data_IF_983877980259
#
_entry.id   IF_983877980259
#
_cell.length_a   1.000
_cell.length_b   1.000
_cell.length_c   1.000
_cell.angle_alpha   90.00
_cell.angle_beta   90.00
_cell.angle_gamma   90.00
#
_symmetry.space_group_name_H-M   'P 1'
#
loop_
_entity.id
_entity.type
_entity.pdbx_description
1 polymer ?
#
# COMPACT_ATOMS: atom_id res chain seq x y z
N UNK A 1 -2.90 -2.81 28.31
CA UNK A 1 -1.98 -3.72 28.82
C UNK A 1 -2.08 -4.96 27.60
N UNK A 2 -0.98 -5.26 27.11
CA UNK A 2 -1.09 -6.39 25.79
C UNK A 2 -1.79 -7.58 26.74
N UNK A 3 -1.91 -7.96 27.80
CA UNK A 3 -2.41 -9.19 28.51
C UNK A 3 -3.94 -9.16 28.72
N UNK A 4 -4.00 -8.32 28.27
CA UNK A 4 -5.85 -8.30 29.14
C UNK A 4 -7.01 -9.00 28.27
N UNK A 5 -7.87 -9.61 28.94
CA UNK A 5 -8.82 -9.96 28.58
C UNK A 5 -9.76 -8.90 27.36
N UNK A 6 -9.92 -9.42 26.36
CA UNK A 6 -10.41 -8.94 25.11
C UNK A 6 -12.21 -9.04 25.52
N UNK A 7 -12.92 -7.94 25.65
CA UNK A 7 -14.35 -7.81 25.25
C UNK A 7 -14.53 -7.70 23.32
N UNK A 8 -15.38 -9.29 23.13
CA UNK A 8 -15.38 -9.26 21.84
C UNK A 8 -16.39 -8.26 21.18
N UNK A 9 -16.95 -7.44 22.32
CA UNK A 9 -18.17 -6.62 21.24
C UNK A 9 -17.66 -5.38 21.32
N UNK A 10 -16.34 -5.68 21.60
CA UNK A 10 -15.68 -3.94 21.41
C UNK A 10 -14.46 -3.77 20.53
N UNK A 11 -14.03 -5.60 19.68
CA UNK A 11 -12.83 -5.18 18.54
C UNK A 11 -13.51 -4.49 17.60
N UNK A 12 -12.28 -3.84 16.83
CA UNK A 12 -12.43 -3.14 15.41
C UNK A 12 -11.69 -3.69 14.50
N UNK A 13 -12.03 -3.63 13.29
CA UNK A 13 -13.56 -4.32 13.59
C UNK A 13 -14.05 -5.32 14.11
N UNK A 14 -15.53 -5.45 14.27
CA UNK A 14 -15.95 -6.70 14.68
C UNK A 14 -15.18 -7.91 13.75
N UNK A 15 -15.70 -9.52 14.71
CA UNK A 15 -14.77 -10.64 13.81
C UNK A 15 -15.56 -11.10 12.58
N UNK A 16 -16.41 -10.88 12.85
CA UNK A 16 -17.51 -11.15 11.70
C UNK A 16 -17.16 -10.50 10.71
N UNK A 17 -16.49 -9.28 10.57
CA UNK A 17 -16.21 -8.28 9.79
C UNK A 17 -14.35 -8.15 8.94
N UNK A 18 -13.70 -8.39 9.77
CA UNK A 18 -12.52 -8.37 10.04
C UNK A 18 -11.95 -8.51 8.41
N UNK A 19 -12.53 -10.05 7.86
CA UNK A 19 -11.96 -10.73 6.56
C UNK A 19 -12.28 -9.48 5.60
N UNK A 20 -13.80 -8.79 5.60
CA UNK A 20 -14.45 -7.89 4.84
C UNK A 20 -13.48 -5.95 4.88
N UNK A 21 -12.96 -6.05 5.57
CA UNK A 21 -12.17 -4.85 6.16
C UNK A 21 -10.96 -4.82 4.96
N UNK A 22 -11.28 -4.22 3.72
CA UNK A 22 -10.68 -4.20 2.54
C UNK A 22 -10.80 -2.32 2.15
N UNK A 23 -9.57 -2.15 1.95
CA UNK A 23 -9.99 -0.92 0.61
C UNK A 23 -10.97 -0.42 -0.06
N UNK A 24 -11.19 0.55 -0.35
CA UNK A 24 -12.43 0.68 -1.22
C UNK A 24 -12.05 0.51 -2.65
N UNK A 25 -10.74 0.64 -3.47
CA UNK A 25 -10.24 0.05 -4.36
C UNK A 25 -10.74 -1.48 -4.79
N UNK A 26 -10.97 -2.36 -3.59
CA UNK A 26 -11.40 -3.65 -4.10
C UNK A 26 -12.79 -3.45 -4.43
N UNK A 27 -13.38 -2.40 -4.58
CA UNK A 27 -14.75 -2.73 -4.74
C UNK A 27 -15.06 -1.71 -5.58
N UNK A 28 -14.49 -0.87 -6.25
CA UNK A 28 -14.75 0.64 -7.25
C UNK A 28 -13.86 0.20 -8.41
N UNK A 29 -14.56 0.74 -9.33
CA UNK A 29 -14.59 1.26 -10.90
C UNK A 29 -14.34 2.74 -11.45
N UNK A 30 -13.30 2.73 -12.16
CA UNK A 30 -13.37 4.48 -12.60
C UNK A 30 -14.52 4.09 -13.73
N UNK A 31 -14.46 5.68 -14.20
CA UNK A 31 -15.62 6.01 -14.98
C UNK A 31 -15.43 5.46 -16.52
N UNK A 32 -14.66 4.66 -17.19
CA UNK A 32 -14.37 3.61 -18.11
C UNK A 32 -14.97 2.09 -17.59
N UNK A 33 -15.35 2.20 -16.39
CA UNK A 33 -15.88 0.73 -15.58
C UNK A 33 -15.05 -0.36 -15.51
N UNK A 34 -13.78 -0.14 -15.30
CA UNK A 34 -12.49 -0.74 -15.32
C UNK A 34 -12.69 -0.57 -13.33
N UNK A 35 -12.01 -2.25 -12.70
CA UNK A 35 -11.89 -2.31 -11.81
C UNK A 35 -10.42 -1.58 -10.84
N UNK A 36 -10.82 -1.01 -9.97
CA UNK A 36 -9.45 -0.08 -9.60
C UNK A 36 -8.71 -1.25 -8.46
N UNK A 37 -9.05 -2.14 -8.21
CA UNK A 37 -8.16 -3.34 -7.80
C UNK A 37 -8.56 -4.38 -9.09
N UNK A 38 -7.98 -4.68 -10.14
CA UNK A 38 -7.92 -6.03 -10.64
C UNK A 38 -7.68 -7.26 -9.96
N UNK A 39 -8.63 -8.32 -10.43
CA UNK A 39 -8.84 -9.21 -9.72
C UNK A 39 -7.54 -10.42 -11.04
N UNK A 40 -7.66 -11.65 -10.70
CA UNK A 40 -6.68 -12.48 -11.29
C UNK A 40 -7.16 -12.69 -12.80
N UNK A 41 -8.56 -12.59 -12.85
CA UNK A 41 -8.88 -13.23 -14.17
C UNK A 41 -8.77 -12.03 -15.30
N UNK A 42 -8.56 -10.79 -14.41
CA UNK A 42 -8.81 -9.57 -15.13
C UNK A 42 -7.93 -8.40 -14.81
N UNK A 43 -6.64 -8.92 -14.34
CA UNK A 43 -5.71 -8.07 -14.41
C UNK A 43 -4.78 -6.89 -15.61
N UNK A 44 -5.12 -7.27 -16.55
CA UNK A 44 -4.77 -6.56 -17.48
C UNK A 44 -5.66 -5.32 -17.65
N UNK A 45 -6.98 -5.17 -16.79
CA UNK A 45 -8.43 -4.62 -16.97
C UNK A 45 -7.61 -3.64 -15.89
N UNK A 46 -6.73 -3.69 -15.28
CA UNK A 46 -6.97 -2.63 -14.25
C UNK A 46 -6.81 -1.55 -14.40
N UNK A 47 -7.96 -0.42 -14.10
CA UNK A 47 -7.91 0.98 -14.56
C UNK A 47 -7.41 1.78 -13.30
N UNK A 48 -7.13 2.99 -13.83
CA UNK A 48 -6.41 4.25 -12.58
C UNK A 48 -8.05 4.70 -12.28
N UNK A 49 -7.67 4.99 -10.79
CA UNK A 49 -8.99 5.69 -9.85
C UNK A 49 -8.41 6.32 -9.36
N UNK A 50 -8.97 7.38 -8.86
CA UNK A 50 -8.75 8.64 -7.57
C UNK A 50 -9.25 8.72 -6.34
N UNK A 51 -8.88 9.04 -5.36
CA UNK A 51 -9.26 8.81 -4.08
C UNK A 51 -8.66 10.29 -3.59
N UNK A 52 -9.03 10.46 -2.37
CA UNK A 52 -8.17 11.42 -1.19
C UNK A 52 -9.28 12.60 -1.99
N UNK A 53 -8.59 14.16 -2.16
CA UNK A 53 -9.18 15.52 -2.16
C UNK A 53 -9.51 15.52 -4.28
N UNK A 54 -10.86 15.46 -4.49
CA UNK A 54 -10.84 15.66 -6.05
C UNK A 54 -10.84 16.85 -6.25
N UNK A 55 -11.34 17.66 -5.66
CA UNK A 55 -11.24 19.50 -6.45
C UNK A 55 -10.18 20.08 -5.57
N UNK A 56 -9.68 20.87 -6.67
CA UNK A 56 -9.01 22.26 -5.76
C UNK A 56 -7.76 21.52 -4.63
N UNK A 57 -7.33 20.16 -5.21
CA UNK A 57 -5.89 19.64 -4.89
C UNK A 57 -4.77 20.49 -4.94
N UNK A 58 -3.83 20.30 -4.04
CA UNK A 58 -2.56 20.84 -4.21
C UNK A 58 -1.66 19.96 -4.78
N UNK A 59 -1.63 19.15 -4.61
CA UNK A 59 -0.45 17.58 -5.54
C UNK A 59 -1.17 16.27 -5.72
N UNK A 60 -0.46 15.75 -6.70
CA UNK A 60 -1.37 14.70 -7.14
C UNK A 60 -0.23 13.51 -6.53
N UNK A 61 -0.50 12.52 -6.09
CA UNK A 61 0.39 11.29 -5.66
C UNK A 61 -0.25 9.67 -6.46
N UNK A 62 0.75 9.33 -6.86
CA UNK A 62 0.39 7.97 -7.30
C UNK A 62 0.75 6.81 -6.48
N UNK A 63 -0.65 6.00 -6.14
CA UNK A 63 -0.25 4.64 -5.04
C UNK A 63 -0.50 3.08 -6.36
N UNK A 64 1.02 2.73 -6.26
CA UNK A 64 0.97 1.85 -7.59
C UNK A 64 1.39 0.51 -6.97
N UNK A 65 1.07 -1.16 -7.61
CA UNK A 65 1.33 -1.80 -7.35
C UNK A 65 0.44 -2.87 -6.85
N UNK A 66 0.24 -4.08 -5.77
CA UNK A 66 -0.45 -4.73 -5.37
C UNK A 66 -1.12 -4.97 -4.34
N UNK A 67 -1.97 -5.86 -3.23
CA UNK A 67 -2.72 -5.88 -2.29
C UNK A 67 -2.38 -5.23 -1.14
N UNK A 68 -0.86 -5.63 -1.45
CA UNK A 68 -0.01 -4.66 0.04
C UNK A 68 0.53 -3.22 -0.06
N UNK A 69 0.25 -3.08 -1.59
CA UNK A 69 0.36 -1.38 -1.69
C UNK A 69 -1.32 -0.65 -1.86
N UNK A 70 -2.09 -1.33 -1.87
CA UNK A 70 -3.58 -0.81 -1.53
C UNK A 70 -4.07 -1.48 -0.44
N UNK A 71 -3.73 -1.86 0.58
CA UNK A 71 -3.87 -1.58 2.07
C UNK A 71 -3.42 -0.30 2.51
N UNK A 72 -2.54 0.07 1.84
CA UNK A 72 -1.83 1.45 2.80
C UNK A 72 -2.84 2.91 1.83
N UNK A 73 -3.99 2.80 1.01
CA UNK A 73 -4.54 3.72 1.03
C UNK A 73 -5.02 4.20 2.19
N UNK A 74 -6.26 3.59 2.98
CA UNK A 74 -6.81 3.89 4.05
C UNK A 74 -5.79 4.95 5.10
N UNK A 75 -4.72 5.07 5.24
CA UNK A 75 -3.86 5.70 5.77
C UNK A 75 -3.48 6.98 4.72
N UNK A 76 -3.02 6.83 3.43
CA UNK A 76 -2.94 7.92 2.46
C UNK A 76 -3.96 8.51 2.11
N UNK A 77 -5.24 8.21 2.19
CA UNK A 77 -6.45 9.12 2.11
C UNK A 77 -6.50 10.00 3.26
N UNK A 78 -6.16 9.49 4.68
CA UNK A 78 -6.24 10.19 6.39
C UNK A 78 -5.33 11.52 5.56
N UNK A 79 -3.83 11.15 5.41
CA UNK A 79 -2.67 12.21 4.67
C UNK A 79 -3.39 13.24 3.51
N UNK A 80 -3.74 12.76 3.17
CA UNK A 80 -4.44 13.63 1.49
C UNK A 80 -5.48 14.27 2.09
N UNK A 81 -6.31 14.56 2.55
CA UNK A 81 -7.46 15.11 4.05
C UNK A 81 -6.72 16.18 3.92
N UNK A 82 -5.51 15.70 5.06
CA UNK A 82 -4.74 16.73 5.98
C UNK A 82 -3.73 17.60 4.89
N UNK A 83 -3.26 17.27 3.56
CA UNK A 83 -2.24 17.91 3.15
C UNK A 83 -3.05 18.44 1.68
N UNK A 84 -3.82 18.12 1.35
CA UNK A 84 -4.35 18.28 0.26
C UNK A 84 -4.07 17.74 -0.98
N UNK A 85 -4.39 16.58 -1.10
CA UNK A 85 -3.22 16.06 -2.05
C UNK A 85 -4.54 15.10 -2.70
N UNK A 86 -4.89 14.86 -4.14
CA UNK A 86 -5.48 13.34 -4.71
C UNK A 86 -4.69 12.28 -5.10
N UNK A 87 -4.92 11.29 -5.02
CA UNK A 87 -4.50 10.13 -5.38
C UNK A 87 -5.10 9.64 -5.91
N UNK A 88 -3.91 9.26 -6.83
CA UNK A 88 -4.16 8.43 -8.31
C UNK A 88 -3.75 7.16 -7.74
N UNK A 89 -4.92 5.32 -8.64
CA UNK A 89 -4.36 4.19 -8.10
C UNK A 89 -4.22 3.60 -9.16
N UNK A 90 -3.32 2.76 -9.43
CA UNK A 90 -3.27 1.68 -10.52
C UNK A 90 -3.02 0.51 -9.66
N UNK A 91 -3.95 -0.71 -9.27
CA UNK A 91 -3.65 -1.88 -8.44
C UNK A 91 -3.96 -2.91 -9.18
N UNK A 92 -3.11 -4.19 -8.77
CA UNK A 92 -3.59 -5.49 -9.57
C UNK A 92 -3.43 -6.59 -8.44
N UNK A 93 -4.13 -7.74 -8.26
CA UNK A 93 -3.77 -8.61 -7.18
C UNK A 93 -2.29 -8.93 -7.98
N UNK A 94 -1.75 -9.59 -6.85
CA UNK A 94 -0.20 -10.06 -6.91
C UNK A 94 0.48 -9.68 -7.95
N UNK A 95 0.15 -8.30 -8.80
CA UNK A 95 1.47 -7.71 -9.77
C UNK A 95 1.86 -6.55 -9.25
N UNK A 96 3.10 -6.76 -8.38
CA UNK A 96 4.02 -5.86 -7.84
C UNK A 96 4.20 -4.92 -8.81
N UNK A 97 4.92 -3.61 -8.02
CA UNK A 97 5.17 -2.49 -9.34
C UNK A 97 6.53 -2.73 -9.50
N UNK A 98 7.15 -4.01 -10.12
CA UNK A 98 8.48 -4.32 -10.62
C UNK A 98 8.24 -4.53 -12.10
N UNK A 99 9.53 -4.69 -12.67
CA UNK A 99 9.60 -4.39 -14.40
C UNK A 99 9.41 -6.09 -14.87
N UNK A 100 9.81 -6.87 -14.43
CA UNK A 100 9.37 -8.01 -14.87
C UNK A 100 8.72 -9.44 -13.22
N UNK A 101 8.17 -9.95 -13.25
CA UNK A 101 7.59 -11.26 -12.62
C UNK A 101 8.47 -12.17 -12.62
N UNK A 102 8.74 -12.94 -11.50
CA UNK A 102 9.45 -14.10 -11.20
C UNK A 102 8.66 -15.49 -11.94
N UNK A 103 7.76 -15.40 -11.94
CA UNK A 103 7.07 -16.50 -12.41
C UNK A 103 5.95 -16.01 -13.12
N UNK A 104 5.33 -16.75 -14.61
CA UNK A 104 4.25 -16.65 -15.74
C UNK A 104 3.98 -17.33 -15.56
N UNK A 105 3.51 -18.09 -14.85
CA UNK A 105 2.29 -18.89 -14.49
C UNK A 105 1.25 -18.15 -13.50
N UNK A 106 1.45 -17.48 -11.98
CA UNK A 106 1.09 -17.57 -11.19
C UNK A 106 0.46 -15.77 -11.78
N UNK A 107 1.58 -15.30 -12.05
CA UNK A 107 1.60 -13.59 -12.51
C UNK A 107 1.11 -13.28 -14.28
N UNK A 108 0.40 -14.05 -14.41
CA UNK A 108 0.00 -14.44 -15.60
C UNK A 108 -0.20 -12.36 -15.99
N UNK A 109 -0.08 -11.69 -17.33
CA UNK A 109 -0.52 -10.28 -17.70
C UNK A 109 0.25 -9.55 -16.10
N UNK A 110 0.43 -9.43 -15.29
CA UNK A 110 1.51 -8.81 -14.64
C UNK A 110 2.64 -7.76 -15.31
N UNK A 111 3.18 -8.72 -15.92
CA UNK A 111 4.25 -7.73 -16.42
C UNK A 111 3.35 -6.69 -17.72
N UNK A 112 2.53 -6.74 -18.14
CA UNK A 112 1.38 -5.80 -18.72
C UNK A 112 1.54 -4.96 -17.85
N UNK A 113 0.84 -4.74 -16.34
CA UNK A 113 -0.13 -3.68 -15.80
C UNK A 113 0.93 -3.17 -15.09
N UNK A 114 2.31 -3.83 -14.74
CA UNK A 114 3.24 -3.01 -14.07
C UNK A 114 4.17 -2.06 -15.25
N UNK A 115 4.12 -2.60 -16.39
CA UNK A 115 4.60 -2.07 -17.96
C UNK A 115 3.37 -0.83 -17.89
N UNK A 116 2.49 -1.06 -18.04
CA UNK A 116 1.79 0.25 -18.12
C UNK A 116 1.55 1.51 -16.72
N UNK A 117 1.93 0.28 -15.04
CA UNK A 117 2.00 1.48 -13.86
C UNK A 117 3.32 2.02 -14.35
N UNK A 118 4.53 1.95 -14.71
CA UNK A 118 5.56 2.50 -15.58
C UNK A 118 4.98 4.04 -16.34
N UNK A 119 4.61 3.46 -17.82
CA UNK A 119 4.97 3.93 -18.66
C UNK A 119 3.50 5.60 -18.33
N UNK A 120 2.76 4.82 -17.82
CA UNK A 120 1.71 5.88 -17.45
C UNK A 120 1.94 7.03 -16.23
N UNK A 121 2.80 6.35 -15.37
CA UNK A 121 3.19 7.34 -14.02
C UNK A 121 4.04 8.76 -14.99
N UNK A 122 4.87 7.62 -16.03
CA UNK A 122 5.87 8.93 -16.42
C UNK A 122 4.93 9.87 -17.20
N UNK A 123 4.03 9.29 -18.34
CA UNK A 123 3.18 10.29 -18.92
C UNK A 123 2.65 11.83 -17.59
N UNK A 124 1.46 10.34 -16.94
CA UNK A 124 1.25 11.64 -16.14
C UNK A 124 2.24 12.75 -14.93
N UNK A 125 3.32 12.70 -14.93
CA UNK A 125 4.24 13.06 -13.86
C UNK A 125 3.26 13.49 -12.31
N UNK A 126 2.85 12.73 -11.87
CA UNK A 126 2.41 12.95 -10.66
C UNK A 126 3.79 13.47 -9.65
N UNK A 127 3.27 13.88 -8.48
CA UNK A 127 4.72 15.02 -7.52
C UNK A 127 5.12 13.59 -6.93
N UNK A 128 4.56 12.39 -6.60
CA UNK A 128 5.33 11.49 -6.10
C UNK A 128 4.70 9.94 -6.06
N UNK A 129 5.25 9.01 -5.85
CA UNK A 129 4.86 7.77 -6.13
C UNK A 129 4.80 6.79 -4.75
N UNK A 130 3.96 6.01 -4.13
CA UNK A 130 3.71 4.91 -3.16
C UNK A 130 3.81 3.83 -3.66
N UNK A 131 4.70 2.76 -3.31
CA UNK A 131 4.95 2.09 -3.46
C UNK A 131 5.49 0.57 -2.17
N UNK A 132 4.83 -0.54 -2.39
CA UNK A 132 5.42 -1.69 -0.84
C UNK A 132 7.20 -1.54 -2.17
N UNK A 133 8.28 -1.61 -0.69
CA UNK A 133 9.58 -1.66 -1.52
C UNK A 133 9.98 -3.47 -1.73
N UNK A 134 9.11 -4.30 -1.01
CA UNK A 134 9.38 -5.37 -0.92
C UNK A 134 7.85 -6.55 -1.08
N UNK A 135 8.26 -7.72 -0.51
CA UNK A 135 6.84 -8.80 -0.58
C UNK A 135 7.76 -9.55 0.36
N UNK A 136 6.91 -9.56 1.80
CA UNK A 136 7.08 -10.03 2.97
C UNK A 136 8.54 -9.74 3.41
N UNK A 137 9.74 -10.18 3.36
CA UNK A 137 10.96 -10.08 3.76
C UNK A 137 12.15 -10.61 3.20
N UNK A 138 11.73 -10.38 1.64
CA UNK A 138 12.37 -10.18 0.41
C UNK A 138 13.65 -9.04 -0.08
N UNK A 139 14.67 -9.18 0.15
CA UNK A 139 16.02 -8.63 0.00
C UNK A 139 15.30 -7.20 -1.40
N UNK A 140 15.41 -6.19 -1.25
CA UNK A 140 15.13 -5.14 -2.46
C UNK A 140 16.46 -5.31 -3.24
N UNK A 141 16.69 -6.10 -4.30
CA UNK A 141 18.09 -6.48 -5.09
C UNK A 141 17.29 -6.55 -6.65
N UNK A 142 18.32 -6.11 -7.17
CA UNK A 142 17.94 -6.47 -9.00
C UNK A 142 17.28 -5.74 -9.93
N UNK A 143 17.64 -6.09 -10.56
CA UNK A 143 16.79 -5.00 -11.52
C UNK A 143 15.45 -5.04 -12.02
N UNK A 144 14.54 -6.36 -11.72
CA UNK A 144 13.06 -6.76 -11.46
C UNK A 144 12.58 -5.49 -10.35
N UNK A 145 13.27 -5.13 -9.41
CA UNK A 145 12.65 -4.41 -8.55
C UNK A 145 13.37 -2.95 -8.32
N UNK A 146 13.98 -2.91 -8.78
CA UNK A 146 15.30 -1.57 -9.46
C UNK A 146 14.77 -0.53 -10.44
N UNK A 147 14.71 -1.56 -11.80
CA UNK A 147 14.30 -0.86 -12.75
C UNK A 147 13.21 0.11 -12.72
N UNK A 148 11.96 0.05 -12.57
CA UNK A 148 10.74 0.93 -12.38
C UNK A 148 11.30 2.39 -11.83
N UNK A 149 12.07 1.74 -10.24
CA UNK A 149 12.59 3.15 -9.13
C UNK A 149 13.88 3.94 -10.40
N UNK A 150 14.46 3.36 -11.16
CA UNK A 150 15.66 3.84 -12.22
C UNK A 150 14.64 4.99 -13.07
N UNK A 151 13.88 4.48 -13.73
CA UNK A 151 12.69 4.81 -15.08
C UNK A 151 12.16 6.35 -14.19
N UNK A 152 11.61 6.01 -13.00
CA UNK A 152 11.30 7.11 -12.15
C UNK A 152 11.92 8.16 -11.80
N UNK A 153 13.53 7.86 -11.68
CA UNK A 153 14.92 8.56 -11.03
C UNK A 153 14.77 9.21 -12.43
N UNK A 154 14.62 8.83 -13.48
CA UNK A 154 14.86 9.75 -14.52
C UNK A 154 14.18 10.58 -15.43
N UNK A 155 12.94 10.13 -14.97
CA UNK A 155 11.95 11.42 -14.85
C UNK A 155 11.33 12.39 -13.78
N UNK A 156 12.28 12.49 -12.52
CA UNK A 156 12.39 13.20 -11.70
C UNK A 156 11.29 13.09 -10.48
N UNK A 157 10.63 11.79 -10.75
CA UNK A 157 9.68 11.66 -9.68
C UNK A 157 9.89 10.50 -8.82
N UNK A 158 9.56 11.08 -7.58
CA UNK A 158 9.86 10.47 -6.18
C UNK A 158 9.63 9.53 -5.97
N UNK A 159 9.83 8.34 -5.39
CA UNK A 159 9.29 6.88 -5.18
C UNK A 159 9.43 6.89 -3.60
N UNK A 160 8.40 6.82 -2.70
CA UNK A 160 8.26 6.48 -1.25
C UNK A 160 7.87 5.06 -1.18
N UNK A 161 8.94 4.18 -1.37
CA UNK A 161 9.34 2.62 -0.82
C UNK A 161 8.58 2.33 0.33
N UNK A 162 7.58 1.71 0.86
CA UNK A 162 6.98 1.22 2.14
C UNK A 162 7.43 -0.15 2.27
N UNK A 163 8.24 -0.53 3.51
CA UNK A 163 8.60 -1.17 3.71
C UNK A 163 7.03 -2.44 4.05
N UNK A 164 7.26 -3.41 3.75
CA UNK A 164 6.16 -4.54 4.05
C UNK A 164 5.73 -5.32 5.56
N UNK A 165 4.75 -5.14 5.69
CA UNK A 165 4.35 -5.90 7.04
C UNK A 165 4.67 -6.96 7.15
N UNK A 166 4.28 -8.01 8.17
CA UNK A 166 4.96 -9.62 8.35
C UNK A 166 4.09 -10.07 7.14
N UNK A 167 4.10 -11.55 6.92
CA UNK A 167 3.60 -12.61 6.52
C UNK A 167 3.87 -13.63 7.78
N UNK A 168 2.43 -13.76 8.00
CA UNK A 168 2.30 -15.08 9.44
C UNK A 168 1.84 -15.86 8.90
N UNK A 169 2.39 -17.39 9.13
CA UNK A 169 1.55 -18.88 8.88
C UNK A 169 0.30 -19.09 9.51
N UNK A 170 0.07 -18.39 10.38
CA UNK A 170 -1.44 -18.67 11.08
C UNK A 170 -1.70 -17.08 10.56
N UNK A 171 -3.35 -17.42 10.57
CA UNK A 171 -3.93 -16.20 10.69
C UNK A 171 -4.50 -15.54 12.34
N UNK A 172 -3.46 -14.15 11.91
CA UNK A 172 -3.55 -13.63 13.45
C UNK A 172 -5.12 -13.46 14.24
N UNK A 173 -6.46 -13.16 13.19
CA UNK A 173 -7.33 -12.79 13.71
C UNK A 173 -8.27 -13.89 14.02
N UNK A 174 -8.06 -14.78 13.48
CA UNK A 174 -8.67 -16.36 13.76
C UNK A 174 -8.18 -17.23 15.01
N UNK A 175 -6.56 -16.48 15.47
CA UNK A 175 -6.35 -16.82 16.98
C UNK A 175 -6.50 -15.81 17.94
N UNK A 176 -6.91 -14.69 17.47
CA UNK A 176 -7.57 -13.87 18.75
C UNK A 176 -8.96 -14.39 18.90
N UNK A 177 -9.87 -14.35 18.02
CA UNK A 177 -11.42 -15.43 18.27
C UNK A 177 -11.11 -16.70 19.34
N UNK A 178 -10.18 -17.57 18.81
CA UNK A 178 -9.85 -18.47 19.69
C UNK A 178 -9.42 -18.25 20.90
N UNK A 179 -8.72 -16.91 21.61
CA UNK A 179 -8.03 -16.62 22.52
C UNK A 179 -8.75 -15.35 23.27
N UNK A 180 -9.82 -14.81 23.17
CA UNK A 180 -10.41 -13.65 23.77
C UNK A 180 -9.72 -13.49 25.37
N UNK A 181 -9.54 -14.20 25.89
CA UNK A 181 -8.95 -14.53 27.61
C UNK A 181 -7.71 -14.27 27.46
N UNK A 182 -6.61 -14.60 26.17
CA UNK A 182 -5.38 -14.15 26.47
C UNK A 182 -5.06 -14.04 24.57
N UNK A 183 -5.16 -12.45 24.89
CA UNK A 183 -4.67 -12.12 23.07
C UNK A 183 -3.28 -12.10 23.24
N UNK A 184 -2.68 -11.90 23.75
CA UNK A 184 -1.37 -12.03 24.15
C UNK A 184 -0.51 -13.68 23.75
N UNK A 185 -1.48 -14.48 23.49
CA UNK A 185 -0.75 -15.87 23.29
C UNK A 185 -0.98 -15.97 21.58
N UNK A 186 -1.50 -14.47 20.76
CA UNK A 186 -1.62 -14.21 19.12
C UNK A 186 -0.46 -13.52 18.95
N UNK A 187 0.29 -13.04 19.96
CA UNK A 187 1.81 -12.45 19.50
C UNK A 187 2.67 -13.59 18.73
N UNK A 188 3.27 -12.38 17.69
CA UNK A 188 4.76 -13.63 16.80
C UNK A 188 5.93 -13.12 17.62
N UNK A 189 7.12 -13.67 17.50
CA UNK A 189 8.38 -12.78 17.79
C UNK A 189 8.87 -11.99 16.65
N UNK A 190 8.92 -10.97 16.90
CA UNK A 190 9.43 -9.76 15.79
C UNK A 190 10.62 -10.28 14.57
N UNK A 191 11.75 -11.28 15.55
CA UNK A 191 12.66 -11.29 14.41
C UNK A 191 12.31 -12.67 13.76
N UNK A 192 11.37 -13.98 13.79
CA UNK A 192 10.62 -14.94 13.20
C UNK A 192 9.78 -14.08 11.90
N UNK A 193 9.06 -12.72 11.79
CA UNK A 193 8.79 -12.20 10.51
C UNK A 193 9.16 -11.18 10.22
N UNK A 194 10.35 -10.64 10.62
CA UNK A 194 10.79 -9.27 10.29
C UNK A 194 12.35 -9.02 10.14
N UNK A 195 13.08 -8.72 9.27
CA UNK A 195 14.11 -8.89 9.17
C UNK A 195 14.95 -7.64 10.26
N UNK A 196 16.24 -7.92 10.59
CA UNK A 196 16.51 -6.60 11.32
C UNK A 196 17.33 -5.76 10.59
N UNK A 197 18.31 -6.35 9.67
CA UNK A 197 18.52 -5.22 8.51
C UNK A 197 17.64 -5.50 7.46
N UNK A 198 16.72 -4.32 7.10
CA UNK A 198 16.30 -4.06 6.24
C UNK A 198 16.66 -2.90 5.31
N UNK A 199 17.02 -2.98 4.05
CA UNK A 199 17.72 -1.65 3.31
C UNK A 199 17.28 -2.09 1.52
N UNK A 200 17.42 -0.69 1.24
CA UNK A 200 17.43 -0.58 -0.06
C UNK A 200 18.15 -1.53 -1.21
N UNK A 201 19.08 -1.48 -0.80
CA UNK A 201 20.26 -1.66 -1.50
C UNK A 201 20.99 -0.44 -2.46
N UNK A 202 21.02 -0.51 -3.99
CA UNK A 202 21.42 0.03 -4.92
C UNK A 202 19.96 0.78 -5.71
N UNK A 203 19.06 1.30 -4.50
CA UNK A 203 18.11 2.36 -4.98
C UNK A 203 18.18 3.65 -5.58
N UNK A 204 17.95 4.08 -6.33
CA UNK A 204 18.38 5.31 -6.93
C UNK A 204 18.10 6.29 -5.89
N UNK A 205 18.48 7.86 -6.07
CA UNK A 205 18.51 8.86 -5.33
C UNK A 205 16.74 9.45 -5.01
N UNK A 206 16.22 9.26 -5.82
CA UNK A 206 14.86 9.80 -6.17
C UNK A 206 13.98 8.76 -4.97
N UNK A 207 14.45 7.43 -4.48
CA UNK A 207 13.83 6.78 -3.42
C UNK A 207 13.86 6.96 -1.81
N UNK A 208 12.91 6.87 -1.45
CA UNK A 208 12.74 7.08 0.30
C UNK A 208 12.29 5.73 0.66
N UNK A 209 13.05 5.25 1.65
CA UNK A 209 12.37 3.88 2.45
C UNK A 209 11.46 5.06 3.70
N UNK A 210 9.89 4.55 3.31
CA UNK A 210 9.39 4.56 5.00
C UNK A 210 9.14 3.02 5.49
N UNK A 211 10.17 2.92 6.88
CA UNK A 211 10.17 1.85 7.41
C UNK A 211 8.86 2.30 8.58
N UNK A 212 7.35 1.80 8.55
CA UNK A 212 7.36 2.58 9.68
C UNK A 212 6.72 1.13 10.52
N UNK A 213 7.37 -0.47 10.65
CA UNK A 213 7.44 -1.77 11.19
C UNK A 213 7.15 -1.58 12.92
N UNK A 214 7.54 -0.19 13.18
CA UNK A 214 7.47 0.14 14.79
C UNK A 214 5.97 0.25 15.17
N UNK A 215 5.16 0.52 14.36
CA UNK A 215 3.63 0.74 14.46
C UNK A 215 3.17 -0.56 14.96
N UNK A 216 2.95 -1.11 14.62
CA UNK A 216 2.87 -2.78 14.66
C UNK A 216 3.56 -3.69 15.06
N UNK A 217 4.54 -3.20 15.25
CA UNK A 217 5.88 -4.83 15.85
C UNK A 217 6.62 -3.78 17.42
N UNK A 218 6.14 -3.98 18.55
CA UNK A 218 6.82 -4.16 19.76
C UNK A 218 8.21 -4.75 19.50
N UNK A 219 9.66 -4.28 20.38
CA UNK A 219 10.84 -4.77 19.92
C UNK A 219 10.77 -6.18 19.89
N UNK A 220 9.86 -6.80 21.08
CA UNK A 220 10.42 -8.40 21.02
C UNK A 220 8.89 -9.06 19.85
N UNK A 221 8.06 -8.59 19.64
CA UNK A 221 6.49 -9.19 19.32
C UNK A 221 5.80 -8.42 18.70
N UNK A 222 5.26 -8.99 17.40
CA UNK A 222 4.17 -8.32 16.54
C UNK A 222 2.58 -8.95 17.33
N UNK A 223 1.90 -7.55 17.83
CA UNK A 223 0.57 -8.17 18.28
C UNK A 223 -0.27 -8.36 17.41
N UNK A 224 -1.07 -9.26 16.98
CA UNK A 224 -2.51 -9.58 16.58
C UNK A 224 -3.54 -8.47 16.61
N UNK A 225 -3.63 -7.78 17.72
CA UNK A 225 -4.42 -6.56 18.59
C UNK A 225 -3.85 -5.51 19.28
N UNK A 226 -4.14 -4.39 19.72
CA UNK A 226 -4.15 -3.72 20.40
C UNK A 226 -5.05 -2.67 21.07
N UNK A 227 -5.64 -2.78 22.36
CA UNK A 227 -6.68 -1.82 22.30
C UNK A 227 -7.79 -2.27 21.39
N UNK A 228 -7.97 -3.30 21.75
CA UNK A 228 -9.36 -3.99 20.55
C UNK A 228 -9.47 -3.53 19.48
N UNK A 229 -8.55 -2.69 18.67
CA UNK A 229 -8.32 -2.85 17.19
C UNK A 229 -7.21 -4.03 16.72
N UNK A 230 -7.99 -4.92 15.85
CA UNK A 230 -7.38 -5.57 14.95
C UNK A 230 -6.15 -5.31 13.98
N UNK A 231 -4.99 -5.78 13.71
CA UNK A 231 -4.28 -4.99 13.19
C UNK A 231 -3.96 -5.72 11.59
N UNK A 232 -4.32 -7.12 11.57
CA UNK A 232 -4.54 -7.92 10.59
C UNK A 232 -5.70 -8.79 9.91
N UNK A 233 -6.19 -8.54 8.68
CA UNK A 233 -7.48 -8.99 8.43
C UNK A 233 -7.35 -10.59 8.14
N UNK A 234 -6.05 -11.00 7.60
CA UNK A 234 -5.77 -12.50 7.54
C UNK A 234 -4.52 -11.92 7.61
N UNK A 235 -3.54 -12.92 7.14
CA UNK A 235 -1.99 -13.75 7.12
C UNK A 235 -1.21 -12.38 7.06
N UNK A 236 -1.59 -11.54 6.07
CA UNK A 236 -0.74 -10.36 5.66
C UNK A 236 -0.96 -9.34 5.36
N UNK A 237 -2.56 -8.92 5.24
CA UNK A 237 -2.80 -7.42 4.88
C UNK A 237 -3.39 -6.84 6.24
N UNK A 238 -3.52 -5.45 6.62
CA UNK A 238 -3.82 -4.64 7.47
C UNK A 238 -5.55 -4.77 7.39
N UNK A 239 -5.92 -4.42 8.22
CA UNK A 239 -7.66 -3.95 8.81
C UNK A 239 -7.49 -2.58 7.76
N UNK A 240 -8.34 -2.02 7.65
CA UNK A 240 -8.55 -0.33 6.92
C UNK A 240 -8.88 0.31 7.95
N UNK A 241 -8.93 0.07 9.42
CA UNK A 241 -9.21 0.56 10.47
C UNK A 241 -7.69 0.80 11.45
N UNK A 242 -6.91 -0.60 11.39
CA UNK A 242 -5.37 -0.16 11.68
C UNK A 242 -4.64 0.63 10.57
N UNK A 243 -4.49 0.58 9.30
CA UNK A 243 -4.35 1.43 8.18
C UNK A 243 -4.68 2.70 8.20
N UNK A 244 -5.57 3.22 9.18
CA UNK A 244 -5.69 4.81 8.52
C UNK A 244 -5.57 4.87 10.52
N UNK A 245 -4.83 4.64 10.75
CA UNK A 245 -3.95 4.86 12.54
C UNK A 245 -2.40 5.46 12.02
N UNK A 246 -1.94 4.67 10.87
CA UNK A 246 -0.91 4.46 10.47
C UNK A 246 -0.54 6.31 9.69
N UNK A 247 -1.61 6.74 9.09
CA UNK A 247 -1.61 8.20 8.76
C UNK A 247 -0.49 9.06 9.43
N UNK A 248 -0.66 9.35 10.95
CA UNK A 248 0.52 10.42 11.49
C UNK A 248 1.42 9.91 11.29
N UNK A 249 2.29 8.37 11.13
CA UNK A 249 3.68 8.11 10.99
C UNK A 249 3.31 8.24 9.95
N UNK A 250 3.32 7.82 8.42
CA UNK A 250 3.06 7.98 7.65
C UNK A 250 3.59 9.58 7.06
N UNK A 251 2.72 10.68 7.19
CA UNK A 251 2.66 11.66 7.11
C UNK A 251 4.24 12.55 7.65
N UNK A 252 4.56 12.21 9.14
CA UNK A 252 5.74 12.34 9.11
C UNK A 252 6.88 11.97 8.82
N UNK A 253 6.75 10.83 8.25
CA UNK A 253 7.97 10.12 7.15
C UNK A 253 8.38 10.58 6.26
N UNK A 254 7.04 10.85 5.51
CA UNK A 254 7.01 11.68 3.84
C UNK A 254 7.46 13.34 4.25
N UNK A 255 6.45 13.89 4.74
CA UNK A 255 7.32 15.12 5.47
C UNK A 255 8.63 15.22 5.92
N UNK A 256 9.62 14.37 6.17
CA UNK A 256 10.62 14.79 6.62
C UNK A 256 11.79 14.82 5.70
N UNK A 257 11.53 14.46 4.44
CA UNK A 257 12.12 13.60 3.20
C UNK A 257 11.97 14.35 1.76
N UNK A 258 10.23 15.12 1.73
CA UNK A 258 9.66 15.60 0.73
C UNK A 258 9.65 16.68 0.28
N UNK A 259 10.22 17.02 -0.46
CA UNK A 259 10.06 19.12 -0.27
C UNK A 259 8.87 18.88 -1.78
N UNK A 260 7.97 18.87 -1.68
CA UNK A 260 7.15 18.94 -2.83
C UNK A 260 7.53 19.69 -3.92
N UNK A 261 7.88 19.68 -5.29
CA UNK A 261 7.49 20.61 -6.12
C UNK A 261 6.47 20.70 -7.34
N UNK A 262 6.05 21.82 -7.18
CA UNK A 262 4.80 21.58 -8.14
C UNK A 262 5.22 21.38 -9.37
N UNK A 263 5.00 19.93 -9.63
CA UNK A 263 5.23 19.40 -11.30
C UNK A 263 4.03 19.68 -11.62
N UNK A 264 4.60 19.93 -13.01
CA UNK A 264 3.24 20.17 -13.48
C UNK A 264 2.45 18.59 -14.60
N UNK A 265 1.46 18.19 -13.81
CA UNK A 265 0.70 17.00 -13.82
C UNK A 265 -0.09 16.93 -15.52
N UNK A 266 0.50 16.21 -16.22
CA UNK A 266 -0.69 15.97 -17.29
C UNK A 266 -2.11 15.63 -17.21
N UNK A 267 -3.04 16.80 -16.71
CA UNK A 267 -4.23 16.85 -16.40
C UNK A 267 -4.76 15.86 -17.98
N UNK A 268 -4.72 16.01 -19.14
CA UNK A 268 -4.91 15.84 -20.14
C UNK A 268 -4.65 14.05 -20.09
N UNK A 269 -3.68 13.59 -19.54
CA UNK A 269 -3.10 11.89 -19.88
C UNK A 269 -4.24 11.53 -18.34
N UNK A 270 -4.23 12.22 -17.63
CA UNK A 270 -5.06 11.91 -16.36
C UNK A 270 -6.49 11.86 -16.42
N UNK A 271 -7.29 12.59 -17.36
CA UNK A 271 -8.54 12.44 -17.67
C UNK A 271 -8.62 11.37 -18.84
N UNK A 272 -8.46 11.47 -19.59
CA UNK A 272 -8.24 10.08 -20.22
C UNK A 272 -8.01 8.71 -19.97
N UNK A 273 -7.50 8.22 -18.95
CA UNK A 273 -6.92 7.26 -17.88
C UNK A 273 -7.95 6.99 -17.02
N UNK A 274 -8.86 7.85 -16.61
CA UNK A 274 -9.86 8.28 -15.76
C UNK A 274 -11.14 7.91 -16.03
N UNK A 275 -11.15 8.11 -17.51
CA UNK A 275 -12.41 8.33 -18.50
C UNK A 275 -13.15 9.24 -18.24
N UNK A 276 -12.66 10.50 -17.89
CA UNK A 276 -13.58 11.38 -17.70
C UNK A 276 -12.96 12.64 -18.54
N UNK A 277 -14.08 13.68 -18.92
CA UNK A 277 -13.87 14.74 -20.01
C UNK A 277 -12.99 15.61 -19.00
N UNK A 278 -11.75 15.97 -20.03
CA UNK A 278 -11.12 17.46 -19.47
C UNK A 278 -11.72 18.66 -18.99
N UNK A 279 -11.27 19.69 -18.09
CA UNK A 279 -11.85 20.65 -17.78
C UNK A 279 -11.80 21.43 -18.95
N UNK A 280 -12.76 21.60 -19.57
CA UNK A 280 -12.71 23.28 -21.04
C UNK A 280 -11.33 24.35 -20.34
#
# INVERSE_FOLDING_TARGET
DPGSAIDIDQLIPPLEQVRGSRPDVYSDRNGLGQPCMAGDEVRDNAGWCVYGVTEGYEYTVALLGASHSAHWLPALEVVADQENWRILTLTAIDCNFVSVHPSRDRYENCDLVSQRMINETVQMRPDAVFTVANEGEEEVTGEPRLGPWRVLNEANIPVFALRDNPWFDDDPSSCVADNLENPAACRVPRDSVLSVNFELGDAPQNVVLVDLTNQWCGPEYCPAVVDNLLLWRDTNHFTVEFSRTLAPALQAAVSATWEPRATTIREDVVAGLLGTKTPE
#
